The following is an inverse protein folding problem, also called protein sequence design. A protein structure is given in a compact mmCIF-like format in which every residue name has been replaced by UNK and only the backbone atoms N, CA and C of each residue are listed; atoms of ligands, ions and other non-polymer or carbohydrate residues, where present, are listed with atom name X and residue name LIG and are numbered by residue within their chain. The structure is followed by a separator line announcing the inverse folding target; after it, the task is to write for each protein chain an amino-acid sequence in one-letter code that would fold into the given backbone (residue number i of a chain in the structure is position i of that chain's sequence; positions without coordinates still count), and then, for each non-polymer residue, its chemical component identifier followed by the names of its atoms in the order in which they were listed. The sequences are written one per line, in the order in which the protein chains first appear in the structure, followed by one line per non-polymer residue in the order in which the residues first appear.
data_IF_427783040047
#
_entry.id   IF_427783040047
#
_cell.length_a   1.000
_cell.length_b   1.000
_cell.length_c   1.000
_cell.angle_alpha   90.00
_cell.angle_beta   90.00
_cell.angle_gamma   90.00
#
_symmetry.space_group_name_H-M   'P 1'
#
loop_
_entity.id
_entity.type
_entity.pdbx_description
1 polymer ?
#
# COMPACT_ATOMS: atom_id res chain seq x y z
N UNK A 1 -18.31 -23.86 0.36
CA UNK A 1 -16.68 -24.47 -0.39
C UNK A 1 -16.18 -23.77 0.49
N UNK A 2 -15.72 -24.31 2.03
CA UNK A 2 -14.81 -23.96 2.59
C UNK A 2 -13.36 -23.99 1.92
N UNK A 3 -13.14 -23.32 1.54
CA UNK A 3 -11.55 -23.17 0.86
C UNK A 3 -10.24 -23.05 1.53
N UNK A 4 -8.94 -23.62 1.24
CA UNK A 4 -8.15 -23.54 2.36
C UNK A 4 -7.87 -22.37 3.18
N UNK A 5 -7.29 -22.42 4.12
CA UNK A 5 -6.81 -20.93 4.94
C UNK A 5 -6.31 -20.26 4.25
N UNK A 6 -5.14 -20.74 3.89
CA UNK A 6 -3.95 -19.96 2.72
C UNK A 6 -4.72 -19.39 1.39
N UNK A 7 -5.50 -19.62 0.76
CA UNK A 7 -6.20 -19.20 -0.41
C UNK A 7 -7.19 -18.05 0.43
N UNK A 8 -7.75 -17.98 1.75
CA UNK A 8 -8.67 -17.25 1.87
C UNK A 8 -7.62 -16.00 2.51
N UNK A 9 -6.74 -16.19 3.45
CA UNK A 9 -5.86 -15.25 3.06
C UNK A 9 -5.37 -14.44 2.05
N UNK A 10 -4.81 -15.49 0.86
CA UNK A 10 -4.41 -14.38 -0.50
C UNK A 10 -5.38 -13.60 -0.88
N UNK A 11 -6.91 -14.06 -0.75
CA UNK A 11 -8.42 -13.39 -1.75
C UNK A 11 -8.36 -12.01 -0.54
N UNK A 12 -8.40 -12.25 0.83
CA UNK A 12 -8.67 -11.22 1.66
C UNK A 12 -7.37 -10.02 1.00
N UNK A 13 -6.01 -10.51 1.30
CA UNK A 13 -4.77 -9.56 0.97
C UNK A 13 -4.93 -9.16 -0.49
N UNK A 14 -5.33 -9.91 -1.54
CA UNK A 14 -5.64 -9.24 -3.13
C UNK A 14 -6.90 -8.16 -2.97
N UNK A 15 -7.94 -8.39 -2.29
CA UNK A 15 -9.32 -7.59 -2.24
C UNK A 15 -8.94 -6.26 -1.16
N UNK A 16 -8.47 -6.76 -0.10
CA UNK A 16 -8.41 -5.37 0.54
C UNK A 16 -6.76 -4.60 0.56
N UNK A 17 -5.81 -5.40 0.00
CA UNK A 17 -4.74 -4.83 -0.32
C UNK A 17 -3.32 -4.86 1.58
N UNK A 18 -2.44 -4.51 1.49
CA UNK A 18 -1.82 -4.74 2.40
C UNK A 18 -2.28 -4.80 3.76
N UNK A 19 -2.02 -6.13 4.54
CA UNK A 19 -2.43 -6.01 5.91
C UNK A 19 -1.31 -6.49 7.13
N UNK A 20 -1.40 -6.91 8.12
CA UNK A 20 -0.98 -7.08 9.29
C UNK A 20 -1.20 -8.49 9.46
N UNK A 21 -0.75 -9.59 10.26
CA UNK A 21 -1.16 -10.77 10.82
C UNK A 21 -2.26 -10.81 11.65
N UNK A 22 -2.44 -9.50 12.49
CA UNK A 22 -3.76 -9.79 12.77
C UNK A 22 -4.67 -9.38 12.59
N UNK A 23 -5.01 -8.41 11.82
CA UNK A 23 -6.02 -7.90 10.53
C UNK A 23 -6.41 -9.30 9.74
N UNK A 24 -5.65 -10.15 9.22
CA UNK A 24 -5.97 -11.06 8.29
C UNK A 24 -6.48 -12.31 9.52
N UNK A 25 -6.05 -12.71 10.76
CA UNK A 25 -6.48 -13.32 11.77
C UNK A 25 -8.09 -12.76 11.94
N UNK A 26 -8.51 -11.85 12.04
CA UNK A 26 -10.07 -11.36 12.35
C UNK A 26 -10.77 -11.37 10.90
N UNK A 27 -9.86 -11.21 9.90
CA UNK A 27 -10.89 -11.51 8.70
C UNK A 27 -11.26 -13.01 8.47
N UNK A 28 -9.84 -14.08 8.34
CA UNK A 28 -10.12 -15.12 8.38
C UNK A 28 -10.74 -16.23 9.33
N UNK A 29 -11.79 -16.40 9.05
CA UNK A 29 -12.23 -17.39 10.64
C UNK A 29 -12.23 -18.38 11.02
N UNK A 30 -11.45 -18.97 10.25
CA UNK A 30 -10.45 -20.48 10.77
C UNK A 30 -9.42 -20.06 11.71
N UNK A 31 -8.89 -18.44 11.27
CA UNK A 31 -7.64 -18.56 12.39
C UNK A 31 -8.10 -18.19 13.60
N UNK A 32 -8.90 -17.91 13.75
CA UNK A 32 -8.87 -17.53 15.24
C UNK A 32 -8.66 -19.24 16.02
N UNK A 33 -9.47 -20.00 15.61
CA UNK A 33 -9.64 -21.46 16.84
C UNK A 33 -8.25 -22.53 16.43
N UNK A 34 -7.04 -22.05 15.42
CA UNK A 34 -6.00 -22.54 15.04
C UNK A 34 -4.87 -21.95 15.40
N UNK A 35 -4.87 -20.98 16.16
CA UNK A 35 -3.30 -20.40 16.18
C UNK A 35 -3.71 -18.42 16.15
N UNK A 36 -4.52 -17.79 15.60
CA UNK A 36 -4.85 -16.38 15.46
C UNK A 36 -3.47 -16.10 13.94
N UNK A 37 -3.36 -14.72 14.95
CA UNK A 37 -2.40 -14.00 14.15
C UNK A 37 -1.13 -15.10 14.04
N UNK A 38 -0.53 -15.85 14.69
CA UNK A 38 0.78 -16.65 15.01
C UNK A 38 0.56 -17.59 13.68
N UNK A 39 -0.28 -18.08 13.71
CA UNK A 39 -0.66 -19.04 12.37
C UNK A 39 -0.60 -18.18 11.52
N UNK A 40 -1.46 -17.27 11.26
CA UNK A 40 -1.72 -16.10 9.62
C UNK A 40 -0.42 -15.73 9.39
N UNK A 41 0.83 -15.43 10.18
CA UNK A 41 1.96 -15.11 10.13
C UNK A 41 2.89 -16.30 9.26
N UNK A 42 2.72 -17.10 10.01
CA UNK A 42 3.21 -19.14 9.53
C UNK A 42 2.48 -18.93 8.17
N UNK A 43 1.37 -19.01 8.05
CA UNK A 43 0.83 -19.17 6.67
C UNK A 43 1.46 -18.05 5.39
N UNK A 44 1.21 -16.77 6.29
CA UNK A 44 2.05 -15.74 4.97
C UNK A 44 3.57 -16.27 4.59
N UNK A 45 4.04 -16.31 5.96
CA UNK A 45 5.46 -16.52 5.50
C UNK A 45 5.72 -17.70 4.74
N UNK A 46 5.04 -18.69 4.62
CA UNK A 46 5.22 -20.00 3.98
C UNK A 46 4.31 -19.47 2.38
N UNK A 47 4.10 -18.72 1.85
CA UNK A 47 3.12 -18.74 0.59
C UNK A 47 4.07 -17.49 -0.22
N UNK A 48 4.70 -18.85 -0.69
CA UNK A 48 5.63 -17.42 -2.26
C UNK A 48 4.88 -16.61 -2.82
N UNK A 49 3.38 -16.88 -2.93
CA UNK A 49 2.52 -15.70 -3.79
C UNK A 49 2.45 -14.56 -2.99
N UNK A 50 3.22 -14.23 -1.61
CA UNK A 50 2.60 -13.32 -0.87
C UNK A 50 4.24 -12.52 -0.73
N UNK A 51 4.32 -11.68 0.18
CA UNK A 51 5.20 -10.94 -0.12
C UNK A 51 5.48 -9.59 1.24
N UNK A 52 6.55 -9.62 2.12
CA UNK A 52 6.38 -8.55 3.19
C UNK A 52 6.36 -6.90 2.43
N UNK A 53 6.18 -6.07 2.77
CA UNK A 53 5.91 -4.56 2.51
C UNK A 53 6.91 -3.88 3.43
N UNK A 54 7.21 -2.84 3.19
CA UNK A 54 8.44 -1.80 3.96
C UNK A 54 7.53 -1.21 5.23
N UNK A 55 6.27 -1.32 5.40
CA UNK A 55 5.55 -0.97 6.93
C UNK A 55 5.79 -2.31 7.10
N UNK A 56 6.78 -3.32 7.43
CA UNK A 56 6.12 -4.53 8.16
C UNK A 56 4.79 -5.70 7.68
N UNK A 57 3.98 -4.70 7.24
CA UNK A 57 2.60 -5.67 6.63
C UNK A 57 2.97 -6.40 5.34
N UNK A 58 1.80 -7.44 4.98
CA UNK A 58 1.79 -8.38 4.29
C UNK A 58 0.71 -8.11 3.10
N UNK A 59 1.13 -8.73 1.91
CA UNK A 59 0.22 -8.37 0.61
C UNK A 59 0.42 -9.52 -0.33
N UNK A 60 -0.32 -9.67 -1.33
CA UNK A 60 -0.01 -10.31 -2.40
C UNK A 60 1.17 -10.21 -3.51
N UNK A 61 2.15 -11.19 -3.71
CA UNK A 61 3.32 -10.71 -4.77
C UNK A 61 2.74 -9.86 -5.91
N UNK A 62 3.60 -8.21 -5.72
CA UNK A 62 3.14 -8.05 -7.04
C UNK A 62 1.91 -7.38 -7.37
N UNK A 63 1.18 -7.28 -6.18
CA UNK A 63 -0.26 -6.48 -5.49
C UNK A 63 0.20 -5.63 -4.44
N UNK A 64 1.28 -5.51 -3.85
CA UNK A 64 1.55 -4.70 -2.66
C UNK A 64 1.65 -3.16 -3.71
N UNK A 65 0.48 -2.31 -3.09
CA UNK A 65 0.79 -0.95 -3.46
C UNK A 65 1.94 -0.39 -2.27
N UNK A 66 3.03 -0.59 -3.50
CA UNK A 66 4.13 0.46 -3.03
C UNK A 66 3.86 1.48 -2.35
N UNK A 67 4.96 2.25 -1.53
CA UNK A 67 4.84 3.74 -1.35
C UNK A 67 4.71 4.47 -2.75
N UNK A 68 5.29 4.27 -3.79
CA UNK A 68 5.42 4.58 -5.17
C UNK A 68 3.67 4.79 -5.24
N UNK A 69 3.82 3.39 -5.81
CA UNK A 69 1.95 3.22 -6.51
C UNK A 69 1.28 4.26 -5.14
N UNK A 70 1.02 4.31 -4.51
CA UNK A 70 0.47 4.98 -3.07
C UNK A 70 0.56 6.61 -3.43
N UNK A 71 1.91 7.01 -3.49
CA UNK A 71 2.20 8.20 -3.43
C UNK A 71 1.51 8.79 -4.80
N UNK A 72 1.79 7.77 -5.71
CA UNK A 72 1.46 8.69 -7.25
C UNK A 72 -0.35 8.60 -7.62
N UNK A 73 -1.04 7.50 -6.44
CA UNK A 73 -2.77 7.43 -6.80
C UNK A 73 -2.85 8.76 -5.79
N UNK A 74 -2.39 8.99 -4.72
CA UNK A 74 -2.63 10.39 -4.09
C UNK A 74 -2.46 11.62 -4.93
N UNK A 75 -1.40 11.82 -5.31
CA UNK A 75 -0.58 12.87 -5.95
C UNK A 75 -1.46 13.30 -7.63
N UNK A 76 -2.08 11.77 -8.15
CA UNK A 76 -2.49 12.08 -9.18
C UNK A 76 -4.83 12.39 -9.04
N UNK A 77 -4.78 11.90 -7.61
CA UNK A 77 -6.47 12.68 -7.15
C UNK A 77 -5.98 14.07 -6.17
N UNK A 78 -4.94 14.40 -6.11
CA UNK A 78 -4.76 15.68 -5.72
C UNK A 78 -4.45 16.48 -6.93
N UNK A 79 -4.35 16.22 -8.12
CA UNK A 79 -4.13 17.14 -8.90
C UNK A 79 -5.20 16.77 -10.49
N UNK A 80 -6.42 16.29 -9.59
CA UNK A 80 -8.12 16.28 -10.08
C UNK A 80 -8.57 17.78 -10.71
N UNK A 81 -7.97 17.57 -12.40
CA UNK A 81 -8.79 19.13 -12.75
C UNK A 81 -7.49 20.21 -12.61
N UNK A 82 -6.32 19.62 -12.26
CA UNK A 82 -4.91 20.74 -12.37
C UNK A 82 -3.76 20.35 -12.78
N UNK A 83 -3.55 21.15 -13.58
CA UNK A 83 -2.10 21.15 -14.51
C UNK A 83 -0.55 20.87 -13.39
N UNK A 84 -0.70 21.34 -12.70
CA UNK A 84 0.19 21.43 -11.60
C UNK A 84 0.05 22.34 -10.02
N UNK A 85 0.90 22.22 -9.10
CA UNK A 85 0.38 22.88 -8.04
C UNK A 85 2.25 22.93 -7.15
N UNK A 86 2.17 23.84 -6.33
CA UNK A 86 3.27 23.70 -5.42
C UNK A 86 3.60 22.43 -4.65
N UNK A 87 5.29 22.41 -4.83
CA UNK A 87 5.63 21.10 -4.34
C UNK A 87 5.46 20.67 -2.87
N UNK A 88 5.69 21.57 -2.48
CA UNK A 88 4.98 22.06 -0.73
C UNK A 88 3.93 21.19 -0.12
N UNK A 89 2.80 21.54 -1.30
CA UNK A 89 1.62 21.57 -1.15
C UNK A 89 1.12 20.16 -1.46
N UNK A 90 1.85 19.75 -2.55
CA UNK A 90 1.53 18.00 -2.90
C UNK A 90 1.75 17.69 -2.21
N UNK A 91 3.55 17.22 -1.30
CA UNK A 91 3.90 16.72 -0.20
C UNK A 91 3.31 16.54 0.57
N UNK A 92 2.83 17.86 1.63
CA UNK A 92 1.63 17.73 2.44
C UNK A 92 0.27 17.12 2.50
N UNK A 93 -0.38 16.85 1.42
CA UNK A 93 -1.25 16.70 0.84
C UNK A 93 -1.13 14.95 0.86
N UNK A 94 0.23 14.73 0.51
CA UNK A 94 0.51 12.83 0.05
C UNK A 94 0.79 12.30 1.17
N UNK A 95 1.65 13.15 1.68
CA UNK A 95 1.81 12.64 3.56
C UNK A 95 0.83 12.35 4.59
N UNK A 96 -0.46 13.25 4.10
CA UNK A 96 -1.29 12.93 4.96
C UNK A 96 -1.96 11.98 4.68
N UNK A 97 -2.67 11.73 3.50
CA UNK A 97 -3.03 10.95 2.70
C UNK A 97 -2.55 8.96 3.27
N UNK A 98 -1.35 9.19 2.87
CA UNK A 98 -0.58 7.95 2.82
C UNK A 98 0.23 7.63 3.92
N UNK A 99 0.03 8.77 4.82
CA UNK A 99 0.64 8.17 6.05
C UNK A 99 2.41 8.32 6.49
N UNK A 100 2.99 8.53 4.88
CA UNK A 100 4.36 8.65 4.64
C UNK A 100 4.82 10.08 5.41
N UNK A 101 6.14 9.75 6.00
CA UNK A 101 6.59 10.95 6.51
C UNK A 101 7.17 11.97 5.13
N UNK A 102 6.90 13.11 5.03
CA UNK A 102 7.31 14.42 4.06
C UNK A 102 8.21 14.01 3.19
N UNK A 103 9.44 13.86 3.82
CA UNK A 103 10.76 13.70 3.48
C UNK A 103 10.73 12.63 2.08
N UNK A 104 10.33 11.20 2.69
CA UNK A 104 9.91 10.05 1.77
C UNK A 104 9.01 10.56 0.83
N UNK A 105 7.82 11.32 1.08
CA UNK A 105 6.47 11.47 0.07
C UNK A 105 7.46 12.53 -0.55
N UNK A 106 8.42 13.34 -0.45
CA UNK A 106 8.94 14.38 -1.39
C UNK A 106 9.84 13.77 -2.17
N UNK A 107 10.85 12.63 -1.77
CA UNK A 107 11.21 11.70 -2.58
C UNK A 107 10.80 11.39 -3.96
N UNK A 108 9.85 10.30 -3.31
CA UNK A 108 8.78 9.53 -4.29
C UNK A 108 8.25 10.35 -5.35
N UNK A 109 7.64 11.30 -4.72
CA UNK A 109 6.75 13.05 -5.92
C UNK A 109 8.18 13.21 -6.91
N UNK A 110 9.24 13.95 -6.56
CA UNK A 110 10.36 14.02 -7.49
C UNK A 110 10.62 13.15 -8.11
N UNK A 111 10.88 11.85 -7.60
CA UNK A 111 11.13 10.33 -8.97
C UNK A 111 10.07 10.84 -9.89
N UNK A 112 8.82 10.79 -10.16
CA UNK A 112 7.93 10.33 -10.28
C UNK A 112 7.18 11.35 -11.35
N UNK A 113 7.11 12.42 -11.07
CA UNK A 113 6.44 13.48 -11.80
C UNK A 113 7.70 14.81 -12.14
N UNK A 114 7.46 15.46 -13.11
CA UNK A 114 8.05 16.83 -13.51
C UNK A 114 7.85 17.79 -12.57
N UNK A 115 8.89 18.07 -11.99
CA UNK A 115 9.58 19.30 -11.30
C UNK A 115 9.62 20.63 -11.73
N UNK A 116 9.44 21.90 -11.84
CA UNK A 116 10.14 22.85 -12.15
C UNK A 116 9.80 23.78 -10.99
N UNK A 117 11.68 24.41 -10.81
CA UNK A 117 11.25 25.39 -9.56
C UNK A 117 10.83 24.71 -8.33
N UNK A 118 9.79 25.63 -7.72
CA UNK A 118 9.02 25.03 -6.69
C UNK A 118 7.64 24.50 -6.82
N UNK A 119 7.27 24.12 -8.15
CA UNK A 119 6.03 23.48 -8.88
C UNK A 119 6.75 22.08 -9.00
N UNK A 120 5.30 21.76 -8.63
CA UNK A 120 5.28 19.68 -9.23
C UNK A 120 4.42 19.98 -10.41
N UNK A 121 4.32 19.25 -11.49
CA UNK A 121 3.51 19.17 -12.43
C UNK A 121 2.93 17.74 -12.76
N UNK A 122 1.68 17.69 -12.60
CA UNK A 122 0.92 16.04 -13.50
C UNK A 122 1.40 15.87 -14.52
N UNK A 123 2.27 14.48 -14.95
CA UNK A 123 2.93 13.63 -16.14
C UNK A 123 1.49 13.62 -17.38
N UNK A 124 0.62 14.43 -17.30
CA UNK A 124 0.04 14.28 -19.17
C UNK A 124 0.85 13.87 -19.88
N UNK A 125 0.71 12.50 -20.20
CA UNK A 125 0.87 11.72 -21.90
C UNK A 125 -0.09 12.61 -22.60
#
# INVERSE_FOLDING_TARGET
MTGLITSKIRDFLVGHGPATPERVAEAVLELPEAGGAERALLLMRLDPTLERTASEMWAARGTAITDDRRVRKAAEAFFDGRRGAPLASVVRAVASETGLPEHQARELLTAQFVVAGTNIFNRRR
#
